data_IF_976515115479
#
_entry.id   IF_976515115479
#
_cell.length_a   1.000
_cell.length_b   1.000
_cell.length_c   1.000
_cell.angle_alpha   90.00
_cell.angle_beta   90.00
_cell.angle_gamma   90.00
#
_symmetry.space_group_name_H-M   'P 1'
#
loop_
_entity.id
_entity.type
_entity.pdbx_description
1 polymer ?
#
# COMPACT_ATOMS: atom_id res chain seq x y z
N UNK A 1 11.63 0.13 -23.81
CA UNK A 1 13.02 -1.11 -23.26
C UNK A 1 12.66 -1.13 -22.28
N UNK A 2 13.18 -2.60 -21.67
CA UNK A 2 12.88 -2.97 -20.17
C UNK A 2 14.62 -2.26 -19.65
N UNK A 3 13.98 -1.21 -18.57
CA UNK A 3 15.40 -0.93 -17.74
C UNK A 3 15.58 -1.54 -16.67
N UNK A 4 15.56 -2.85 -16.24
CA UNK A 4 16.29 -3.82 -16.11
C UNK A 4 16.58 -5.39 -16.17
N UNK A 5 17.58 -5.69 -15.96
CA UNK A 5 18.02 -6.79 -16.35
C UNK A 5 17.90 -8.22 -15.87
N UNK A 6 17.64 -9.27 -16.23
CA UNK A 6 17.50 -10.46 -15.55
C UNK A 6 18.68 -10.86 -15.31
N UNK A 7 18.75 -11.90 -13.94
CA UNK A 7 20.42 -11.81 -13.23
C UNK A 7 21.11 -12.66 -13.85
N UNK A 8 22.32 -12.01 -14.23
CA UNK A 8 23.09 -13.16 -15.12
C UNK A 8 24.60 -13.22 -14.14
N UNK A 9 25.22 -14.19 -15.07
CA UNK A 9 26.13 -14.80 -13.47
C UNK A 9 27.83 -13.06 -13.56
N UNK A 10 27.15 -12.16 -14.59
CA UNK A 10 28.39 -11.07 -14.43
C UNK A 10 28.20 -10.05 -13.16
N UNK A 11 26.87 -10.35 -12.91
CA UNK A 11 26.84 -9.55 -11.26
C UNK A 11 27.47 -10.21 -9.96
N UNK A 12 27.84 -11.17 -10.42
CA UNK A 12 28.38 -11.63 -9.22
C UNK A 12 30.31 -10.91 -9.46
N UNK A 13 30.28 -10.57 -10.15
CA UNK A 13 32.06 -10.07 -10.54
C UNK A 13 32.00 -8.39 -10.26
N UNK A 14 30.98 -8.06 -10.00
CA UNK A 14 30.80 -6.51 -9.21
C UNK A 14 31.30 -6.54 -7.80
N UNK A 15 31.37 -5.18 -7.59
CA UNK A 15 31.51 -5.15 -5.97
C UNK A 15 30.41 -4.03 -6.18
N UNK A 16 29.60 -4.02 -4.49
CA UNK A 16 28.55 -3.03 -4.40
C UNK A 16 28.98 -2.99 -3.07
N UNK A 17 28.41 -1.55 -2.11
CA UNK A 17 28.81 -1.18 -0.69
C UNK A 17 27.18 -1.46 -0.22
N UNK A 18 26.50 -1.77 -0.87
CA UNK A 18 24.83 -2.51 -0.04
C UNK A 18 24.36 -3.04 -1.11
N UNK A 19 23.49 -4.64 -0.73
CA UNK A 19 22.58 -5.30 -1.47
C UNK A 19 21.20 -5.05 -0.65
N UNK A 20 20.65 -4.68 -1.32
CA UNK A 20 19.14 -4.42 -0.63
C UNK A 20 18.37 -5.89 -1.86
N UNK A 21 17.27 -6.28 -1.08
CA UNK A 21 16.44 -7.51 -1.15
C UNK A 21 15.14 -7.07 -1.21
N UNK A 22 14.05 -6.92 -2.35
CA UNK A 22 13.17 -7.15 -2.74
C UNK A 22 13.31 -5.36 -3.34
N UNK A 23 12.15 -5.22 -4.34
CA UNK A 23 11.97 -3.79 -4.99
C UNK A 23 10.89 -3.18 -4.44
N UNK A 24 10.54 -3.32 -4.21
CA UNK A 24 9.05 -2.58 -3.11
C UNK A 24 9.32 -1.32 -2.54
N UNK A 25 8.47 -0.26 -3.07
CA UNK A 25 8.86 1.24 -2.73
C UNK A 25 10.05 1.35 -1.10
N UNK A 26 9.89 0.79 -0.36
CA UNK A 26 10.92 1.02 0.89
C UNK A 26 12.29 1.04 -0.06
N UNK A 27 12.82 -0.47 -0.64
CA UNK A 27 13.57 -0.92 -1.09
C UNK A 27 14.39 -0.07 -2.12
N UNK A 28 13.20 0.42 -3.14
CA UNK A 28 13.87 1.33 -3.74
C UNK A 28 14.19 2.89 -3.38
N UNK A 29 13.33 3.21 -2.12
CA UNK A 29 13.90 4.55 -1.68
C UNK A 29 14.86 4.46 -0.84
N UNK A 30 14.78 3.60 -0.12
CA UNK A 30 16.11 3.08 0.18
C UNK A 30 17.90 3.05 -0.68
N UNK A 31 17.56 2.22 -1.55
CA UNK A 31 18.60 2.26 -2.52
C UNK A 31 18.77 3.24 -3.35
N UNK A 32 18.23 4.29 -3.56
CA UNK A 32 17.99 5.38 -4.36
C UNK A 32 18.61 7.01 -3.58
N UNK A 33 18.54 6.76 -2.10
CA UNK A 33 19.21 7.24 -1.43
C UNK A 33 20.49 7.26 -1.13
N UNK A 34 21.19 5.86 -0.84
CA UNK A 34 22.24 5.48 -0.80
C UNK A 34 22.89 5.60 -2.29
N UNK A 35 22.26 5.20 -3.10
CA UNK A 35 22.96 5.81 -4.15
C UNK A 35 23.04 7.46 -4.89
N UNK A 36 22.30 8.40 -3.86
CA UNK A 36 22.54 9.82 -4.10
C UNK A 36 23.52 10.29 -3.12
N UNK A 37 23.90 9.23 -2.12
CA UNK A 37 25.08 9.39 -1.19
C UNK A 37 26.22 8.73 -1.40
N UNK A 38 26.28 8.45 -2.75
CA UNK A 38 27.13 8.05 -3.72
C UNK A 38 27.96 6.21 -3.22
N UNK A 39 26.92 5.96 -2.86
CA UNK A 39 27.30 4.05 -2.56
C UNK A 39 26.42 3.62 -4.17
N UNK A 40 27.40 2.71 -4.50
CA UNK A 40 27.15 1.73 -5.14
C UNK A 40 26.38 0.32 -5.06
N UNK A 41 25.24 0.53 -5.07
CA UNK A 41 24.00 -0.16 -4.70
C UNK A 41 23.37 -1.37 -5.82
N UNK A 42 23.03 -2.35 -4.85
CA UNK A 42 22.55 -3.77 -5.73
C UNK A 42 21.06 -4.12 -5.21
N UNK A 43 20.09 -4.22 -6.08
CA UNK A 43 18.73 -4.10 -5.80
C UNK A 43 18.38 -5.59 -6.43
N UNK A 44 18.07 -6.73 -5.68
CA UNK A 44 17.36 -8.03 -6.13
C UNK A 44 16.06 -8.33 -5.87
N UNK A 45 15.26 -8.08 -7.14
CA UNK A 45 14.03 -8.43 -6.81
C UNK A 45 13.71 -9.95 -7.46
N UNK A 46 13.21 -10.78 -6.74
CA UNK A 46 12.44 -12.21 -7.10
C UNK A 46 11.24 -12.06 -8.69
N UNK A 47 10.59 -11.35 -8.55
CA UNK A 47 9.47 -11.25 -9.06
C UNK A 47 10.22 -11.12 -10.94
N UNK A 48 9.52 -11.00 -12.30
CA UNK A 48 9.62 -10.29 -13.03
C UNK A 48 9.90 -8.83 -13.45
N UNK A 49 9.20 -7.91 -12.66
CA UNK A 49 9.09 -6.54 -12.45
C UNK A 49 9.68 -6.22 -11.10
N UNK A 50 10.13 -5.17 -11.16
CA UNK A 50 10.52 -4.09 -9.97
C UNK A 50 9.06 -3.25 -9.51
N UNK A 51 9.04 -2.95 -8.64
CA UNK A 51 8.47 -1.69 -7.62
C UNK A 51 7.44 -2.72 -6.81
N UNK A 52 7.26 -3.45 -6.37
CA UNK A 52 6.42 -4.62 -5.69
C UNK A 52 5.02 -4.25 -6.05
N UNK A 53 3.93 -3.44 -4.93
CA UNK A 53 2.87 -2.94 -5.24
C UNK A 53 2.17 -2.22 -6.34
N UNK A 54 3.74 -1.50 -6.41
CA UNK A 54 3.54 -0.40 -7.25
C UNK A 54 3.57 -0.51 -9.12
N UNK A 55 3.96 -2.13 -9.42
CA UNK A 55 3.81 -2.58 -10.35
C UNK A 55 2.29 -2.71 -10.88
N UNK A 56 2.44 -2.75 -12.19
CA UNK A 56 1.42 -3.15 -13.35
C UNK A 56 1.35 -4.70 -13.79
N UNK A 57 0.41 -4.86 -14.23
CA UNK A 57 0.57 -5.91 -15.62
C UNK A 57 -0.78 -5.56 -16.49
N UNK A 58 -0.40 -6.25 -17.64
CA UNK A 58 -1.34 -6.10 -19.17
C UNK A 58 -2.06 -7.53 -19.09
N UNK A 59 -3.19 -7.59 -19.50
CA UNK A 59 -3.00 -8.17 -20.56
C UNK A 59 -3.99 -7.57 -22.31
N UNK A 60 -3.50 -7.97 -23.16
CA UNK A 60 -3.97 -7.56 -24.64
C UNK A 60 -3.69 -5.87 -24.68
N UNK A 61 -4.89 -5.50 -24.61
CA UNK A 61 -4.61 -3.41 -24.68
C UNK A 61 -4.87 -3.20 -23.36
N UNK A 62 -5.14 -3.79 -22.55
CA UNK A 62 -5.25 -3.32 -20.77
C UNK A 62 -4.26 -3.18 -20.03
N UNK A 63 -4.20 -2.61 -19.14
CA UNK A 63 -3.50 -2.34 -18.22
C UNK A 63 -4.15 -2.13 -16.67
N UNK A 64 -3.70 -2.63 -15.65
CA UNK A 64 -4.28 -2.50 -14.34
C UNK A 64 -2.92 -2.38 -13.24
N UNK A 65 -3.03 -1.37 -12.29
CA UNK A 65 -2.58 -1.83 -11.29
C UNK A 65 -2.58 -2.66 -10.43
N UNK A 66 -1.66 -3.03 -9.34
CA UNK A 66 -1.84 -4.23 -8.19
C UNK A 66 -1.46 -3.77 -6.89
N UNK A 67 -1.38 -2.22 -6.52
CA UNK A 67 -2.04 -2.47 -5.46
C UNK A 67 -1.89 -0.89 -4.93
N UNK A 68 -1.17 0.40 -5.89
CA UNK A 68 -1.68 1.77 -5.58
C UNK A 68 -2.51 1.71 -6.61
N UNK A 69 -4.01 2.54 -6.26
CA UNK A 69 -4.93 3.18 -7.14
C UNK A 69 -4.69 4.18 -6.75
N UNK A 70 -4.68 4.98 -6.06
CA UNK A 70 -4.44 6.97 -5.57
C UNK A 70 -3.19 6.74 -4.40
N UNK A 71 -2.88 8.59 -4.63
CA UNK A 71 -1.99 8.82 -3.51
C UNK A 71 -2.63 10.08 -3.10
N UNK A 72 -2.28 10.89 -2.08
CA UNK A 72 -2.25 12.01 -1.42
C UNK A 72 -0.86 12.93 -1.60
N UNK A 73 -1.42 14.25 -0.99
CA UNK A 73 0.00 14.73 -0.50
C UNK A 73 0.64 15.40 -1.75
N UNK A 74 0.92 14.74 -2.93
CA UNK A 74 1.80 14.71 -3.92
C UNK A 74 1.37 15.86 -4.78
N UNK A 75 0.57 16.76 -4.50
CA UNK A 75 0.06 18.26 -5.21
C UNK A 75 0.74 18.80 -4.67
N UNK A 76 1.07 18.90 -3.01
CA UNK A 76 1.58 20.08 -2.46
C UNK A 76 3.10 19.69 -2.59
N UNK A 77 4.03 20.92 -3.45
CA UNK A 77 5.43 21.05 -3.07
C UNK A 77 5.81 20.81 -1.92
N UNK A 78 5.40 21.36 -1.14
CA UNK A 78 5.94 21.50 0.58
C UNK A 78 5.71 20.10 1.50
N UNK A 79 5.10 19.23 1.06
CA UNK A 79 4.40 18.29 1.70
C UNK A 79 5.77 17.09 1.43
N UNK A 80 6.13 16.28 2.92
CA UNK A 80 6.71 15.18 2.79
C UNK A 80 6.90 14.12 1.76
N UNK A 81 5.54 14.14 1.44
CA UNK A 81 5.63 12.84 0.00
C UNK A 81 6.23 13.70 -0.98
N UNK A 82 5.48 14.67 -1.27
CA UNK A 82 6.02 15.27 -2.89
C UNK A 82 7.69 15.16 -2.72
N UNK A 83 8.22 15.88 -1.78
CA UNK A 83 9.75 15.88 -1.81
C UNK A 83 10.49 15.03 -1.71
N UNK A 84 9.33 13.90 -1.08
CA UNK A 84 10.89 12.09 -1.23
C UNK A 84 10.93 11.49 -2.88
N UNK A 85 9.17 11.68 -3.15
CA UNK A 85 9.26 11.34 -4.44
C UNK A 85 10.20 12.16 -5.61
N UNK A 86 10.30 13.45 -5.48
CA UNK A 86 11.58 14.63 -6.15
C UNK A 86 12.73 14.13 -6.52
N UNK A 87 12.94 13.98 -5.02
CA UNK A 87 14.28 13.63 -4.70
C UNK A 87 14.95 12.02 -5.70
N UNK A 88 14.17 10.97 -4.74
CA UNK A 88 14.11 9.76 -5.52
C UNK A 88 14.11 9.24 -6.79
N UNK A 89 13.48 10.15 -7.44
CA UNK A 89 13.31 9.99 -9.35
C UNK A 89 13.23 11.00 -9.85
N UNK A 90 14.75 12.02 -9.17
CA UNK A 90 14.97 13.38 -10.21
C UNK A 90 14.09 14.29 -10.38
N UNK A 91 13.23 14.60 -9.92
CA UNK A 91 11.79 15.01 -10.53
C UNK A 91 11.26 14.98 -11.43
N UNK A 92 11.42 13.32 -11.73
CA UNK A 92 10.66 13.22 -13.53
C UNK A 92 9.68 12.22 -13.14
N UNK A 93 9.06 12.17 -11.56
CA UNK A 93 7.81 11.25 -10.98
C UNK A 93 6.82 12.97 -11.35
N UNK A 94 5.73 12.38 -12.76
CA UNK A 94 4.38 13.15 -12.54
C UNK A 94 3.00 12.93 -11.92
N UNK A 95 2.23 13.86 -11.85
CA UNK A 95 1.04 13.49 -10.91
C UNK A 95 -0.18 14.15 -11.31
N UNK A 96 -1.14 13.47 -12.43
CA UNK A 96 -2.43 13.80 -12.40
C UNK A 96 -3.20 13.79 -10.79
N UNK A 97 -3.85 15.15 -11.14
CA UNK A 97 -4.72 15.21 -10.13
C UNK A 97 -6.16 14.70 -10.13
N UNK A 98 -6.79 13.62 -9.42
CA UNK A 98 -7.92 13.45 -9.53
C UNK A 98 -9.28 14.62 -9.18
N UNK A 99 -10.34 14.10 -9.09
CA UNK A 99 -11.46 14.53 -9.43
C UNK A 99 -11.95 15.13 -7.90
N UNK A 100 -12.38 16.60 -7.54
CA UNK A 100 -11.88 17.17 -6.16
C UNK A 100 -12.73 16.44 -5.13
N UNK A 101 -14.10 15.42 -6.02
CA UNK A 101 -14.59 14.51 -5.14
C UNK A 101 -13.88 12.82 -5.20
N UNK A 102 -12.82 12.94 -4.45
CA UNK A 102 -11.66 11.83 -4.53
C UNK A 102 -12.35 10.49 -4.43
N UNK A 103 -13.23 9.90 -3.24
CA UNK A 103 -14.20 9.13 -2.78
C UNK A 103 -15.91 8.91 -2.41
N UNK A 104 -16.52 8.48 -2.69
CA UNK A 104 -17.44 8.26 -2.17
C UNK A 104 -18.21 6.94 -1.58
N UNK A 105 -18.56 7.32 -0.64
CA UNK A 105 -18.91 6.08 0.83
C UNK A 105 -20.38 5.71 0.48
N UNK A 106 -20.48 4.65 0.03
CA UNK A 106 -21.99 4.07 -0.54
C UNK A 106 -22.40 3.23 0.77
N UNK A 107 -23.68 3.90 1.49
CA UNK A 107 -24.28 2.68 2.14
C UNK A 107 -25.97 2.44 1.58
N UNK A 108 -26.35 1.41 1.90
CA UNK A 108 -27.66 1.37 1.30
C UNK A 108 -28.82 2.56 1.07
N UNK A 109 -28.79 3.25 2.28
CA UNK A 109 -30.15 4.10 2.45
C UNK A 109 -29.26 5.75 2.48
N UNK A 110 -27.97 5.84 1.78
CA UNK A 110 -27.77 7.25 1.34
C UNK A 110 -25.85 7.25 1.01
N UNK A 111 -25.20 8.01 -0.06
CA UNK A 111 -24.06 8.25 -0.62
C UNK A 111 -23.82 9.82 0.19
N UNK A 112 -22.12 9.44 0.83
CA UNK A 112 -21.73 10.26 1.60
C UNK A 112 -20.08 10.79 0.20
N UNK A 113 -19.76 11.40 0.01
CA UNK A 113 -18.93 12.10 -1.33
C UNK A 113 -17.76 12.47 0.28
N UNK A 114 -16.56 12.61 -0.32
CA UNK A 114 -15.36 12.94 0.28
C UNK A 114 -14.66 14.00 -0.56
N UNK A 115 -14.71 14.98 -0.68
CA UNK A 115 -14.64 16.01 -0.90
C UNK A 115 -13.56 17.04 -0.75
N UNK A 116 -12.32 17.37 -1.79
CA UNK A 116 -11.21 18.08 -1.53
C UNK A 116 -11.75 19.69 -1.85
N UNK A 117 -11.23 20.59 -0.89
CA UNK A 117 -9.91 20.44 0.00
C UNK A 117 -10.82 20.55 1.34
N UNK A 118 -9.89 20.17 2.35
CA UNK A 118 -10.44 19.57 4.16
C UNK A 118 -11.26 20.43 4.22
N UNK A 119 -11.28 22.20 3.79
CA UNK A 119 -12.57 22.61 4.64
C UNK A 119 -13.97 22.39 3.81
N UNK A 120 -13.53 21.64 2.25
CA UNK A 120 -14.68 21.67 1.80
C UNK A 120 -15.43 20.25 2.50
N UNK A 121 -14.57 18.80 3.22
CA UNK A 121 -14.88 17.99 3.59
C UNK A 121 -15.84 18.09 4.88
N UNK A 122 -15.12 18.80 5.64
CA UNK A 122 -16.08 19.43 7.00
C UNK A 122 -16.91 19.93 6.46
N UNK A 123 -17.38 20.68 5.64
CA UNK A 123 -18.96 21.64 5.38
C UNK A 123 -19.52 20.59 4.76
N UNK A 124 -19.37 19.41 4.29
CA UNK A 124 -19.86 18.69 3.74
C UNK A 124 -20.26 17.09 4.84
N UNK A 125 -19.50 17.24 5.94
CA UNK A 125 -20.00 16.58 6.97
C UNK A 125 -20.92 16.61 8.06
N UNK A 126 -20.42 18.35 8.26
CA UNK A 126 -21.52 19.24 8.85
C UNK A 126 -22.95 19.22 8.39
N UNK A 127 -23.13 19.70 6.70
CA UNK A 127 -24.43 19.10 6.23
C UNK A 127 -24.92 18.36 6.33
N UNK A 128 -24.47 16.91 6.18
CA UNK A 128 -24.72 15.47 6.25
C UNK A 128 -24.93 14.82 7.65
N UNK A 129 -24.19 15.89 8.93
CA UNK A 129 -24.51 15.48 10.37
C UNK A 129 -24.42 16.72 11.29
N UNK A 130 -25.88 17.36 11.11
CA UNK A 130 -25.24 19.12 11.71
C UNK A 130 -25.45 19.25 13.00
N UNK A 131 -25.58 17.84 14.02
CA UNK A 131 -26.16 18.11 15.44
C UNK A 131 -24.32 17.36 15.61
N UNK A 132 -23.19 16.96 15.03
CA UNK A 132 -22.22 16.54 14.98
C UNK A 132 -20.60 17.61 14.74
N UNK A 133 -21.49 18.85 14.08
CA UNK A 133 -20.05 19.77 13.82
C UNK A 133 -19.18 19.81 15.06
N UNK A 134 -19.19 19.76 16.53
CA UNK A 134 -18.11 19.67 17.67
C UNK A 134 -16.92 18.64 17.43
N UNK A 135 -17.94 17.21 16.78
CA UNK A 135 -17.24 15.55 16.96
C UNK A 135 -16.21 15.96 15.20
N UNK A 136 -16.86 16.60 14.61
CA UNK A 136 -16.23 16.40 13.21
C UNK A 136 -14.82 17.29 13.07
N UNK A 137 -14.87 18.76 13.77
CA UNK A 137 -14.32 19.54 14.36
C UNK A 137 -13.24 18.94 14.80
N UNK A 138 -13.15 18.64 15.69
CA UNK A 138 -12.12 17.44 17.05
C UNK A 138 -11.59 15.95 16.31
N UNK A 139 -12.41 15.92 15.07
CA UNK A 139 -11.69 14.79 14.69
C UNK A 139 -11.07 15.11 13.55
N UNK A 140 -11.13 15.68 12.71
CA UNK A 140 -9.92 16.61 12.02
C UNK A 140 -9.42 17.19 12.84
N UNK A 141 -8.95 17.72 13.69
CA UNK A 141 -7.74 18.06 14.82
C UNK A 141 -7.07 16.84 15.36
N UNK A 142 -7.70 15.90 15.65
CA UNK A 142 -7.30 15.05 15.61
C UNK A 142 -6.40 14.19 15.00
N UNK A 143 -7.10 13.86 13.91
CA UNK A 143 -6.10 13.05 12.59
C UNK A 143 -4.65 14.31 12.42
N UNK A 144 -4.76 15.39 12.35
CA UNK A 144 -3.50 16.21 12.79
C UNK A 144 -2.84 16.11 13.40
N UNK A 145 -3.21 16.04 14.79
CA UNK A 145 -2.24 15.67 15.53
C UNK A 145 -1.77 13.99 15.94
N UNK A 146 -2.18 13.29 15.45
CA UNK A 146 -1.50 12.04 15.14
C UNK A 146 -0.85 12.17 14.50
N UNK A 147 -0.66 12.52 13.00
CA UNK A 147 0.46 12.30 12.13
C UNK A 147 1.47 13.43 12.40
N UNK A 148 1.07 14.94 12.68
CA UNK A 148 2.42 15.67 13.65
C UNK A 148 2.73 14.86 14.41
N UNK A 149 2.41 14.33 15.85
CA UNK A 149 3.23 13.33 16.72
C UNK A 149 4.05 12.18 16.13
N UNK A 150 3.75 11.74 14.95
CA UNK A 150 4.50 10.45 14.41
C UNK A 150 5.70 11.70 13.61
N UNK A 151 5.99 12.50 13.76
CA UNK A 151 7.52 12.86 13.21
C UNK A 151 8.84 12.75 14.32
N UNK A 152 8.85 13.42 15.61
CA UNK A 152 9.57 12.91 16.75
C UNK A 152 9.22 11.83 16.56
N UNK A 153 8.13 10.43 16.89
CA UNK A 153 8.38 9.25 17.04
C UNK A 153 9.72 8.38 15.96
N UNK A 154 9.13 8.64 14.55
CA UNK A 154 10.33 8.33 13.70
C UNK A 154 11.42 8.96 13.46
N UNK A 155 11.84 10.19 14.03
CA UNK A 155 13.05 10.77 14.07
C UNK A 155 13.66 10.78 15.18
N UNK A 156 13.17 9.91 15.95
CA UNK A 156 13.85 8.86 17.36
C UNK A 156 14.66 7.79 17.33
N UNK A 157 13.68 7.34 16.07
CA UNK A 157 14.74 5.72 15.56
C UNK A 157 16.01 6.13 14.94
N UNK A 158 15.81 7.28 14.18
CA UNK A 158 16.98 7.40 13.67
C UNK A 158 17.99 7.97 14.46
N UNK A 159 18.03 7.84 15.50
CA UNK A 159 18.66 8.45 16.53
C UNK A 159 19.96 7.55 17.08
N UNK A 160 21.19 7.76 17.44
CA UNK A 160 21.95 6.77 18.29
C UNK A 160 21.48 6.16 19.37
N UNK A 161 22.20 5.16 19.76
CA UNK A 161 21.21 4.11 20.46
C UNK A 161 20.75 4.66 22.12
N UNK A 162 22.01 5.41 22.20
CA UNK A 162 22.07 6.33 23.61
C UNK A 162 21.30 7.05 23.98
N UNK A 163 20.84 8.02 22.67
CA UNK A 163 20.31 9.46 22.72
C UNK A 163 18.88 9.05 22.55
N UNK A 164 18.60 8.00 21.27
CA UNK A 164 17.42 7.01 21.29
C UNK A 164 16.67 7.07 22.63
N UNK A 165 17.11 6.23 23.35
CA UNK A 165 16.99 5.84 24.55
C UNK A 165 16.62 7.22 25.78
N UNK A 166 17.29 7.99 26.15
CA UNK A 166 17.18 8.88 26.92
C UNK A 166 16.17 10.11 25.99
N UNK A 167 15.64 10.30 24.86
CA UNK A 167 14.52 10.83 24.34
C UNK A 167 13.36 10.66 23.96
N UNK A 168 13.57 9.08 24.52
CA UNK A 168 12.08 8.08 24.00
C UNK A 168 11.00 8.81 24.51
N UNK A 169 11.11 8.99 25.78
CA UNK A 169 9.61 9.30 26.72
C UNK A 169 8.91 10.66 25.71
N UNK A 170 10.12 11.71 25.26
CA UNK A 170 9.72 12.70 25.12
C UNK A 170 9.45 12.91 24.04
N UNK A 171 9.78 12.22 22.75
CA UNK A 171 9.52 12.23 21.51
C UNK A 171 8.44 11.13 20.99
N UNK A 172 7.83 10.34 21.59
CA UNK A 172 7.33 9.33 21.48
C UNK A 172 5.55 9.02 22.03
N UNK A 173 5.69 9.83 23.23
CA UNK A 173 4.16 10.00 23.90
C UNK A 173 3.34 10.50 23.54
N UNK A 174 3.36 11.69 23.18
CA UNK A 174 2.47 12.08 22.04
C UNK A 174 1.97 11.43 21.05
N UNK A 175 2.41 10.50 20.50
CA UNK A 175 1.88 9.66 19.58
C UNK A 175 1.70 8.25 19.93
N UNK A 176 1.87 7.58 20.96
CA UNK A 176 1.41 6.21 22.23
C UNK A 176 0.25 6.91 22.00
N UNK A 177 -0.29 8.48 22.26
CA UNK A 177 -1.63 8.68 22.87
C UNK A 177 -2.78 8.32 21.88
N UNK A 178 -2.55 8.01 20.56
CA UNK A 178 -3.35 7.65 19.16
C UNK A 178 -2.63 6.30 18.78
N UNK A 179 -1.37 6.35 18.72
CA UNK A 179 -1.51 4.65 18.17
C UNK A 179 -1.86 3.83 19.18
N UNK A 180 -1.95 3.92 20.68
CA UNK A 180 -2.39 2.76 21.53
C UNK A 180 -3.94 2.70 21.57
N UNK A 181 -4.53 3.42 20.75
CA UNK A 181 -6.03 3.19 21.03
C UNK A 181 -6.50 2.87 19.74
N UNK A 182 -7.75 2.39 19.59
CA UNK A 182 -7.93 1.99 18.76
C UNK A 182 -9.13 2.90 17.82
N UNK A 183 -9.41 2.89 16.45
CA UNK A 183 -9.94 4.03 15.63
C UNK A 183 -11.29 4.29 16.48
N UNK A 184 -11.87 2.64 16.39
CA UNK A 184 -12.95 3.06 17.44
C UNK A 184 -13.27 3.85 18.65
N UNK A 185 -11.98 3.19 19.42
CA UNK A 185 -12.05 3.87 21.29
C UNK A 185 -12.32 5.85 20.76
N UNK A 186 -11.48 5.81 20.01
CA UNK A 186 -11.36 7.32 19.57
C UNK A 186 -12.56 7.93 18.98
N UNK A 187 -13.21 7.36 17.88
CA UNK A 187 -14.00 8.17 17.20
C UNK A 187 -15.68 8.07 18.42
N UNK A 188 -15.56 7.14 18.73
CA UNK A 188 -16.51 7.00 20.12
C UNK A 188 -16.84 7.57 20.84
N UNK A 189 -15.19 7.99 21.49
CA UNK A 189 -15.51 9.27 22.31
C UNK A 189 -15.48 10.47 22.08
N UNK A 190 -15.97 11.31 20.66
CA UNK A 190 -16.34 12.20 20.22
C UNK A 190 -17.93 11.78 19.70
N UNK A 191 -18.53 10.98 19.19
CA UNK A 191 -19.86 10.80 19.20
C UNK A 191 -20.37 9.49 19.44
N UNK A 192 -21.74 9.50 19.61
CA UNK A 192 -22.89 8.58 19.93
C UNK A 192 -22.93 7.73 18.37
N UNK A 193 -22.99 8.37 17.45
CA UNK A 193 -24.06 8.47 16.59
C UNK A 193 -23.00 7.55 15.74
N UNK A 194 -23.47 6.88 15.39
CA UNK A 194 -23.48 4.82 14.70
C UNK A 194 -22.93 5.28 13.13
N UNK A 195 -23.95 6.48 12.33
CA UNK A 195 -23.68 6.49 10.88
C UNK A 195 -22.67 7.78 10.49
N UNK A 196 -22.58 8.50 11.55
CA UNK A 196 -21.10 9.30 11.78
C UNK A 196 -19.52 8.71 11.38
N UNK A 197 -20.12 7.56 12.70
CA UNK A 197 -18.46 6.24 12.99
C UNK A 197 -18.60 5.93 11.39
N UNK A 198 -19.66 5.38 10.47
CA UNK A 198 -19.07 4.74 10.03
C UNK A 198 -19.03 5.42 8.59
N UNK A 199 -19.66 6.84 8.55
CA UNK A 199 -18.58 7.29 7.46
C UNK A 199 -17.49 7.85 7.68
N UNK A 200 -17.63 8.42 9.02
CA UNK A 200 -15.84 8.68 9.03
C UNK A 200 -14.83 7.74 8.77
N UNK A 201 -14.87 6.11 9.20
CA UNK A 201 -14.04 5.42 9.12
C UNK A 201 -13.97 4.25 7.34
N UNK A 202 -14.74 4.96 6.41
CA UNK A 202 -15.32 4.64 5.36
C UNK A 202 -13.99 4.33 4.36
N UNK A 203 -12.50 4.77 4.62
CA UNK A 203 -11.43 4.44 4.53
C UNK A 203 -11.05 2.84 4.91
N UNK A 204 -11.24 2.51 6.36
CA UNK A 204 -10.12 1.84 6.62
C UNK A 204 -10.16 0.25 5.45
N UNK A 205 -10.37 -0.05 4.57
CA UNK A 205 -10.03 -0.88 3.50
C UNK A 205 -8.62 -0.10 3.45
N UNK A 206 -7.67 0.43 3.35
CA UNK A 206 -6.64 1.01 2.90
C UNK A 206 -5.66 0.48 4.00
N UNK A 207 -6.10 0.61 4.99
CA UNK A 207 -5.09 0.17 6.31
C UNK A 207 -5.46 -1.42 6.49
N UNK A 208 -6.47 -2.11 6.42
CA UNK A 208 -6.51 -3.37 6.15
C UNK A 208 -7.32 -4.32 7.71
N UNK A 209 -7.82 -3.11 8.19
CA UNK A 209 -8.13 -3.90 9.69
C UNK A 209 -9.59 -2.75 9.69
N UNK A 210 -10.26 -3.30 10.62
CA UNK A 210 -12.06 -2.55 10.97
C UNK A 210 -11.61 -2.18 11.97
N UNK A 211 -12.46 -0.92 12.45
CA UNK A 211 -12.06 0.58 13.77
C UNK A 211 -11.91 -0.30 15.07
N UNK A 212 -12.90 -1.36 15.38
CA UNK A 212 -12.00 -1.78 16.52
C UNK A 212 -10.96 -2.99 16.55
N UNK A 213 -10.17 -3.06 15.86
CA UNK A 213 -8.72 -3.78 15.41
C UNK A 213 -7.95 -3.04 14.66
N UNK A 214 -7.95 -1.53 14.41
CA UNK A 214 -7.06 -0.69 14.08
C UNK A 214 -7.33 0.14 14.81
N UNK A 215 -5.09 0.75 14.83
CA UNK A 215 -4.81 1.59 15.34
C UNK A 215 -5.45 3.38 14.74
N UNK A 216 -5.71 4.19 15.50
CA UNK A 216 -6.33 5.28 15.13
C UNK A 216 -4.88 6.28 14.78
N UNK A 217 -3.62 6.12 15.23
CA UNK A 217 -2.79 6.76 14.42
C UNK A 217 -2.37 6.31 12.63
N UNK A 218 -2.68 5.03 12.50
CA UNK A 218 -2.94 4.43 10.92
C UNK A 218 -4.02 5.06 10.44
N UNK A 219 -4.92 5.13 11.12
CA UNK A 219 -6.53 5.68 10.30
C UNK A 219 -6.04 6.91 9.78
N UNK A 220 -5.28 7.81 11.09
CA UNK A 220 -4.83 9.26 10.81
C UNK A 220 -4.22 9.65 10.07
N UNK A 221 -2.96 8.59 9.48
CA UNK A 221 -2.14 8.54 8.06
C UNK A 221 -2.75 8.53 7.16
N UNK A 222 -3.99 7.61 6.93
CA UNK A 222 -4.84 7.72 5.58
C UNK A 222 -5.93 8.89 5.38
N UNK A 223 -6.63 8.85 6.40
CA UNK A 223 -7.73 9.94 6.45
C UNK A 223 -7.07 11.02 6.25
N UNK A 224 -5.98 11.41 7.15
CA UNK A 224 -5.40 12.85 6.88
C UNK A 224 -4.39 12.87 5.50
N UNK A 225 -4.43 11.86 4.94
CA UNK A 225 -3.20 12.23 3.43
C UNK A 225 -4.34 12.48 2.53
N UNK A 226 -5.76 11.79 2.17
CA UNK A 226 -6.70 12.47 1.41
C UNK A 226 -7.43 13.90 1.84
N UNK A 227 -7.42 14.17 2.67
CA UNK A 227 -7.80 15.68 3.07
C UNK A 227 -8.04 16.31 1.80
N UNK A 228 -7.17 16.75 1.47
CA UNK A 228 -6.50 17.65 0.27
C UNK A 228 -6.62 17.11 -1.27
N UNK A 229 -7.02 16.16 -1.58
CA UNK A 229 -7.66 15.32 -2.75
C UNK A 229 -6.64 13.77 -3.12
N UNK A 230 -7.11 13.27 -3.61
CA UNK A 230 -6.28 12.02 -4.79
C UNK A 230 -5.43 12.69 -5.61
N UNK A 231 -4.11 11.91 -6.27
CA UNK A 231 -3.81 12.46 -7.22
C UNK A 231 -2.82 10.83 -7.15
N UNK A 232 -2.93 10.34 -9.02
CA UNK A 232 -1.93 9.55 -9.93
C UNK A 232 -1.07 9.63 -10.50
N UNK A 233 -0.03 8.54 -10.21
CA UNK A 233 1.15 9.12 -10.94
C UNK A 233 1.29 8.75 -12.54
N UNK A 234 1.16 10.09 -13.55
CA UNK A 234 1.43 10.10 -14.66
C UNK A 234 2.11 8.98 -15.28
N UNK A 235 1.35 8.21 -16.57
CA UNK A 235 1.89 7.25 -17.09
C UNK A 235 1.95 5.76 -16.31
N UNK A 236 0.81 5.55 -15.30
CA UNK A 236 0.54 4.30 -14.68
C UNK A 236 1.18 4.27 -13.10
N UNK A 237 0.97 3.38 -12.45
CA UNK A 237 1.53 3.20 -10.81
C UNK A 237 3.20 2.71 -11.19
N UNK A 238 3.53 1.93 -12.44
CA UNK A 238 4.31 1.88 -12.33
C UNK A 238 5.89 2.72 -12.96
N UNK A 239 5.53 3.81 -13.00
CA UNK A 239 6.73 5.03 -13.11
C UNK A 239 6.97 5.33 -11.95
N UNK A 240 6.30 4.90 -10.82
CA UNK A 240 7.38 5.11 -9.75
C UNK A 240 8.64 4.53 -9.29
N UNK A 241 8.00 3.09 -9.76
CA UNK A 241 9.43 2.26 -9.59
C UNK A 241 10.31 2.18 -10.64
N UNK A 242 9.96 3.09 -12.50
CA UNK A 242 10.30 3.43 -13.30
C UNK A 242 11.70 4.58 -13.17
N UNK A 243 11.05 5.39 -12.83
CA UNK A 243 11.77 6.75 -12.62
C UNK A 243 12.73 6.87 -11.22
N UNK A 244 12.89 5.74 -10.22
CA UNK A 244 13.44 5.44 -9.21
C UNK A 244 14.78 4.81 -9.38
N UNK A 245 14.47 3.30 -10.71
CA UNK A 245 15.60 2.82 -11.23
C UNK A 245 16.32 3.42 -11.92
N UNK A 246 15.91 4.49 -12.85
CA UNK A 246 16.37 5.74 -13.46
C UNK A 246 17.59 5.97 -12.69
N UNK A 247 17.26 6.46 -11.78
CA UNK A 247 17.98 7.28 -10.52
C UNK A 247 19.23 6.85 -10.15
N UNK A 248 18.81 5.35 -9.67
CA UNK A 248 19.61 3.96 -8.95
C UNK A 248 20.51 4.22 -10.54
N UNK A 249 20.65 3.79 -11.34
CA UNK A 249 21.30 2.90 -12.52
C UNK A 249 21.99 4.10 -13.09
N UNK A 250 21.72 5.62 -12.80
CA UNK A 250 22.54 6.63 -13.13
C UNK A 250 23.58 7.45 -12.34
N UNK A 251 23.53 6.41 -11.36
CA UNK A 251 24.57 6.93 -10.13
C UNK A 251 25.19 5.56 -9.74
N UNK A 252 25.34 5.07 -11.06
CA UNK A 252 26.39 3.24 -11.08
C UNK A 252 26.00 2.21 -10.31
N UNK A 253 24.74 2.18 -9.75
CA UNK A 253 23.85 0.98 -9.14
C UNK A 253 22.95 0.51 -9.77
N UNK A 254 22.93 -1.38 -9.78
CA UNK A 254 22.15 -2.18 -10.67
C UNK A 254 20.78 -2.65 -10.41
N UNK A 255 19.77 -2.79 -11.04
CA UNK A 255 18.57 -3.40 -10.44
C UNK A 255 18.35 -4.76 -11.19
N UNK A 256 18.15 -5.71 -10.60
CA UNK A 256 18.17 -6.90 -11.41
C UNK A 256 17.09 -8.32 -10.90
N UNK A 257 16.17 -8.26 -11.85
CA UNK A 257 14.97 -9.26 -11.72
C UNK A 257 15.01 -10.74 -11.84
N UNK A 258 13.98 -11.64 -11.61
CA UNK A 258 14.42 -13.08 -11.62
C UNK A 258 15.53 -13.13 -10.54
N UNK A 259 15.98 -12.81 -9.50
CA UNK A 259 17.17 -12.78 -8.83
C UNK A 259 16.94 -12.98 -7.43
N UNK A 260 15.83 -14.05 -6.85
CA UNK A 260 15.41 -14.33 -5.60
C UNK A 260 16.51 -14.63 -4.63
N UNK A 261 16.24 -13.89 -3.94
CA UNK A 261 17.79 -14.56 -2.49
C UNK A 261 16.88 -15.39 -1.98
N UNK A 262 17.89 -16.56 -1.46
CA UNK A 262 17.63 -17.73 -0.75
C UNK A 262 17.73 -17.50 0.63
N UNK A 263 19.12 -17.05 0.83
CA UNK A 263 19.23 -16.70 2.57
C UNK A 263 20.09 -15.37 2.44
N UNK A 264 20.35 -14.45 3.64
CA UNK A 264 21.02 -13.93 3.66
C UNK A 264 22.19 -14.60 4.36
N UNK A 265 23.61 -14.64 3.72
CA UNK A 265 24.65 -15.08 4.94
C UNK A 265 25.40 -14.29 5.90
N UNK A 266 25.69 -15.28 7.00
CA UNK A 266 26.29 -14.64 8.13
C UNK A 266 27.36 -14.99 8.60
N UNK A 267 28.03 -14.32 9.19
CA UNK A 267 29.85 -14.72 9.63
C UNK A 267 29.88 -13.96 10.58
N UNK A 268 30.25 -14.61 11.75
CA UNK A 268 30.65 -13.59 13.22
C UNK A 268 29.37 -12.69 13.52
N UNK A 269 28.55 -13.53 13.15
CA UNK A 269 27.31 -12.63 13.70
C UNK A 269 26.67 -11.44 12.91
N UNK A 270 27.43 -10.77 11.58
CA UNK A 270 27.73 -10.23 10.56
C UNK A 270 26.94 -10.48 9.40
N UNK A 271 25.82 -10.01 8.76
CA UNK A 271 26.05 -10.26 7.67
C UNK A 271 26.60 -10.12 6.62
N UNK A 272 27.32 -10.66 5.92
CA UNK A 272 28.03 -10.25 4.46
C UNK A 272 27.80 -10.55 3.65
N UNK A 273 27.26 -11.07 3.01
CA UNK A 273 26.31 -11.20 1.58
C UNK A 273 24.68 -12.21 1.67
N UNK A 274 24.57 -12.63 0.62
CA UNK A 274 23.20 -12.99 0.17
C UNK A 274 23.62 -14.37 -1.16
N UNK A 275 22.82 -15.22 -0.22
CA UNK A 275 22.79 -16.78 -1.63
C UNK A 275 21.61 -16.66 -2.24
N UNK A 276 21.47 -16.67 -3.43
CA UNK A 276 20.38 -16.82 -4.69
C UNK A 276 19.62 -17.71 -4.63
N UNK A 277 18.77 -18.30 -4.82
CA UNK A 277 17.97 -19.57 -5.40
C UNK A 277 18.86 -20.33 -6.33
N UNK A 278 19.50 -19.82 -7.49
CA UNK A 278 20.58 -20.66 -8.21
C UNK A 278 21.78 -21.08 -7.64
N UNK A 279 22.28 -20.34 -6.31
CA UNK A 279 23.22 -21.15 -5.72
C UNK A 279 24.79 -20.03 -5.77
N UNK A 280 24.66 -19.05 -6.43
CA UNK A 280 25.15 -18.06 -6.70
C UNK A 280 25.29 -16.88 -5.31
N UNK A 281 26.48 -16.66 -4.53
CA UNK A 281 27.08 -15.67 -3.46
C UNK A 281 27.33 -14.55 -4.27
N UNK A 282 26.62 -13.25 -3.36
CA UNK A 282 27.01 -12.11 -3.13
C UNK A 282 27.44 -11.24 -2.50
N UNK A 283 28.49 -10.98 -2.12
CA UNK A 283 28.66 -9.95 -1.30
C UNK A 283 28.59 -8.69 -0.92
N UNK A 284 28.23 -8.30 -0.02
CA UNK A 284 28.51 -6.60 0.01
C UNK A 284 28.52 -6.30 1.67
N UNK A 285 29.05 -4.87 2.08
CA UNK A 285 29.40 -4.96 3.52
C UNK A 285 27.96 -4.15 4.31
N UNK A 286 27.06 -3.69 3.46
CA UNK A 286 25.93 -3.50 4.03
C UNK A 286 24.64 -4.47 3.26
N UNK A 287 23.84 -5.28 4.10
CA UNK A 287 22.94 -6.13 3.49
C UNK A 287 21.71 -5.75 4.32
N UNK A 288 20.74 -5.24 3.23
CA UNK A 288 19.50 -4.50 3.55
C UNK A 288 17.95 -5.16 3.05
N UNK A 289 17.12 -5.97 3.95
CA UNK A 289 16.12 -6.50 3.57
C UNK A 289 15.13 -5.91 3.63
N UNK A 290 13.91 -5.70 2.35
CA UNK A 290 13.02 -5.46 2.38
C UNK A 290 11.64 -6.44 2.16
N UNK A 291 11.76 -8.01 2.53
CA UNK A 291 11.33 -8.57 1.89
C UNK A 291 10.03 -8.87 3.03
N UNK A 292 9.91 -7.67 4.19
CA UNK A 292 9.32 -8.23 5.11
C UNK A 292 10.13 -9.04 6.67
N UNK A 293 9.39 -8.70 7.61
CA UNK A 293 10.06 -9.14 8.48
C UNK A 293 9.67 -11.07 8.80
N UNK A 294 8.58 -11.36 8.78
CA UNK A 294 8.56 -12.73 8.81
C UNK A 294 9.22 -13.83 7.76
N UNK A 295 9.58 -12.56 6.52
CA UNK A 295 10.47 -13.63 5.60
C UNK A 295 11.82 -13.65 5.77
N UNK A 296 12.11 -12.57 6.40
CA UNK A 296 13.70 -12.13 6.93
C UNK A 296 14.17 -12.79 7.64
N UNK A 297 13.22 -13.30 8.85
CA UNK A 297 13.78 -13.75 10.18
C UNK A 297 13.24 -15.11 10.19
N UNK A 298 12.12 -15.92 9.58
CA UNK A 298 11.77 -17.17 9.09
C UNK A 298 12.61 -17.97 8.06
N UNK A 299 12.54 -16.68 7.06
CA UNK A 299 13.24 -17.80 5.99
C UNK A 299 14.52 -17.19 5.08
N UNK A 300 14.72 -15.98 5.42
CA UNK A 300 16.53 -15.52 4.86
C UNK A 300 17.48 -15.59 5.88
N UNK A 301 16.93 -15.67 7.73
CA UNK A 301 17.93 -16.20 8.14
C UNK A 301 17.74 -17.18 8.74
N UNK A 302 17.19 -17.92 9.06
CA UNK A 302 16.80 -19.37 9.35
C UNK A 302 17.93 -20.41 9.43
N UNK A 303 18.07 -20.51 11.08
CA UNK A 303 18.93 -21.39 11.10
C UNK A 303 20.42 -20.34 11.73
N UNK A 304 20.31 -19.37 11.43
CA UNK A 304 21.61 -17.86 11.85
C UNK A 304 20.87 -17.66 12.91
N UNK A 305 22.25 -17.62 13.67
CA UNK A 305 21.98 -17.58 15.51
C UNK A 305 21.89 -16.06 15.67
N UNK A 306 21.10 -15.27 15.05
CA UNK A 306 20.77 -14.06 15.52
C UNK A 306 20.01 -13.78 16.68
N UNK A 307 20.78 -13.06 17.60
CA UNK A 307 20.64 -13.20 19.32
C UNK A 307 19.20 -12.19 19.72
N UNK A 308 18.38 -12.07 18.20
CA UNK A 308 17.04 -11.24 18.72
C UNK A 308 16.26 -11.44 17.45
N UNK A 309 15.61 -12.42 17.50
CA UNK A 309 14.84 -12.80 16.55
C UNK A 309 13.35 -11.55 17.01
N UNK A 310 12.61 -11.30 16.33
CA UNK A 310 11.25 -10.48 16.62
C UNK A 310 9.90 -10.99 16.78
N UNK A 311 10.49 -12.32 16.02
CA UNK A 311 9.45 -13.80 15.31
C UNK A 311 8.26 -13.66 16.85
N UNK A 312 9.17 -13.64 17.87
CA UNK A 312 8.18 -14.13 19.00
C UNK A 312 7.12 -13.23 19.28
N UNK A 313 8.10 -11.79 19.59
CA UNK A 313 6.63 -10.87 19.86
C UNK A 313 5.47 -10.79 18.49
N UNK A 314 5.55 -11.33 16.86
CA UNK A 314 5.14 -11.27 15.99
C UNK A 314 3.65 -12.02 16.20
N UNK A 315 4.35 -13.53 16.67
CA UNK A 315 3.72 -14.33 17.17
C UNK A 315 1.74 -13.79 18.28
N UNK A 316 2.25 -12.65 18.20
CA UNK A 316 1.25 -12.17 19.78
C UNK A 316 0.32 -11.21 18.52
N UNK A 317 0.71 -10.42 17.13
CA UNK A 317 0.00 -10.39 16.10
C UNK A 317 -0.99 -10.51 15.21
N UNK A 318 -2.24 -10.57 15.49
CA UNK A 318 -2.73 -10.87 14.59
C UNK A 318 -3.11 -10.62 13.04
N UNK A 319 -3.08 -11.88 12.10
CA UNK A 319 -2.65 -10.97 11.21
C UNK A 319 -3.82 -10.65 10.10
N UNK A 320 -3.53 -9.60 8.68
CA UNK A 320 -4.26 -9.07 8.48
C UNK A 320 -5.64 -9.57 7.48
N UNK A 321 -6.48 -9.26 7.13
CA UNK A 321 -7.57 -10.21 6.02
C UNK A 321 -6.60 -10.16 4.81
N UNK A 322 -6.72 -11.02 4.09
CA UNK A 322 -6.83 -11.59 2.34
C UNK A 322 -7.99 -10.59 1.56
N UNK A 323 -6.98 -10.31 0.19
CA UNK A 323 -7.95 -8.98 -0.56
C UNK A 323 -7.61 -10.46 -1.97
N UNK A 324 -9.28 -10.04 -2.94
CA UNK A 324 -9.10 -10.42 -4.11
C UNK A 324 -9.45 -9.43 -5.07
N UNK A 325 -8.83 -8.97 -5.93
CA UNK A 325 -9.83 -8.10 -7.05
C UNK A 325 -9.68 -8.38 -8.16
N UNK A 326 -11.32 -8.08 -8.77
CA UNK A 326 -11.73 -8.04 -9.73
C UNK A 326 -11.23 -7.31 -10.85
N UNK A 327 -10.11 -7.46 -11.79
CA UNK A 327 -9.68 -6.41 -12.85
C UNK A 327 -10.91 -6.95 -14.23
N UNK A 328 -11.38 -5.54 -14.65
CA UNK A 328 -12.47 -5.53 -15.94
C UNK A 328 -11.72 -4.70 -17.16
N UNK A 329 -11.52 -5.32 -17.90
CA UNK A 329 -11.69 -4.55 -19.10
C UNK A 329 -12.54 -4.08 -20.31
N UNK A 330 -12.60 -2.85 -20.40
CA UNK A 330 -13.60 -2.40 -21.09
C UNK A 330 -13.33 -1.82 -22.51
N UNK A 331 -14.35 -2.68 -23.42
CA UNK A 331 -14.19 -1.77 -24.92
C UNK A 331 -14.55 -0.23 -25.46
N UNK A 332 -14.53 0.63 -24.79
CA UNK A 332 -14.96 1.82 -24.64
C UNK A 332 -14.17 2.61 -23.14
N UNK A 333 -13.79 3.98 -24.18
CA UNK A 333 -13.02 4.77 -23.32
C UNK A 333 -13.47 5.15 -21.97
N UNK A 334 -12.81 5.84 -21.38
CA UNK A 334 -13.58 5.65 -19.56
C UNK A 334 -14.70 7.21 -20.28
N UNK A 335 -14.28 8.12 -21.18
CA UNK A 335 -15.20 9.40 -21.52
C UNK A 335 -16.79 8.73 -22.23
N UNK A 336 -16.63 8.05 -23.20
CA UNK A 336 -17.65 6.95 -24.01
C UNK A 336 -18.65 6.65 -22.84
N UNK A 337 -18.27 5.73 -21.75
CA UNK A 337 -18.79 5.55 -20.54
C UNK A 337 -18.93 6.33 -19.53
N UNK A 338 -18.91 7.62 -19.45
CA UNK A 338 -18.68 8.37 -18.38
C UNK A 338 -18.37 8.27 -17.27
N UNK A 339 -17.23 7.41 -16.96
CA UNK A 339 -16.20 7.21 -15.81
C UNK A 339 -16.08 8.23 -15.43
N UNK A 340 -15.38 9.22 -14.05
CA UNK A 340 -14.47 9.74 -13.51
C UNK A 340 -13.69 9.16 -12.27
N UNK A 341 -13.05 9.80 -11.94
CA UNK A 341 -11.67 9.31 -11.18
C UNK A 341 -11.94 9.30 -9.69
N UNK A 342 -13.30 9.12 -9.64
CA UNK A 342 -13.69 9.03 -8.26
C UNK A 342 -14.16 7.33 -7.58
N UNK A 343 -13.10 7.33 -6.96
CA UNK A 343 -13.17 6.06 -6.44
C UNK A 343 -14.67 5.80 -5.34
N UNK A 344 -15.08 4.18 -5.19
CA UNK A 344 -16.61 4.37 -5.06
C UNK A 344 -16.19 2.98 -3.36
N UNK A 345 -16.43 2.89 -2.62
CA UNK A 345 -16.70 2.86 -1.66
C UNK A 345 -18.48 1.59 -1.19
N UNK A 346 -18.23 0.61 -1.09
CA UNK A 346 -19.36 0.22 -0.90
C UNK A 346 -19.85 -0.83 -0.14
N UNK A 347 -20.26 -0.54 1.14
CA UNK A 347 -20.75 -1.21 2.39
C UNK A 347 -22.07 -1.66 2.64
N UNK A 348 -22.14 -2.46 3.27
CA UNK A 348 -23.55 -3.38 3.53
C UNK A 348 -24.05 -2.53 4.52
N UNK A 349 -23.36 -1.94 5.40
CA UNK A 349 -23.98 -1.42 6.34
C UNK A 349 -22.71 -0.57 7.69
N UNK A 350 -23.03 0.30 7.93
CA UNK A 350 -22.67 1.09 8.96
C UNK A 350 -21.44 0.96 10.04
N UNK A 351 -21.50 -0.31 10.54
CA UNK A 351 -20.80 -1.00 11.48
C UNK A 351 -20.08 -1.50 10.72
N UNK A 352 -18.55 -1.35 10.44
CA UNK A 352 -17.67 -2.12 9.32
C UNK A 352 -16.91 -3.56 10.14
N UNK A 353 -16.87 -3.40 12.08
CA UNK A 353 -16.46 -4.81 12.39
C UNK A 353 -17.45 -5.79 12.27
N UNK A 354 -18.79 -5.32 12.77
CA UNK A 354 -19.90 -6.51 12.42
C UNK A 354 -20.27 -7.12 10.84
N UNK A 355 -19.78 -6.41 9.75
CA UNK A 355 -19.56 -6.58 8.49
C UNK A 355 -19.06 -7.52 8.20
N UNK A 356 -17.43 -7.32 8.90
CA UNK A 356 -16.48 -8.16 8.63
C UNK A 356 -16.67 -9.66 9.56
N UNK A 357 -16.81 -9.25 10.44
CA UNK A 357 -16.90 -10.31 11.07
C UNK A 357 -18.00 -11.49 10.45
N UNK A 358 -19.36 -11.05 10.31
CA UNK A 358 -20.30 -11.52 9.54
C UNK A 358 -19.99 -12.39 8.50
N UNK A 359 -19.08 -11.59 7.66
CA UNK A 359 -18.46 -12.49 6.35
C UNK A 359 -17.50 -13.57 6.99
N UNK A 360 -16.35 -13.04 7.68
CA UNK A 360 -15.11 -14.22 8.26
C UNK A 360 -15.96 -15.61 8.65
N UNK A 361 -17.56 -15.01 9.16
CA UNK A 361 -17.93 -16.54 9.66
C UNK A 361 -19.05 -17.57 8.88
N UNK A 362 -19.31 -16.83 7.45
CA UNK A 362 -19.91 -17.68 6.07
C UNK A 362 -19.37 -16.62 5.64
N UNK A 363 -18.58 -16.61 4.17
CA UNK A 363 -18.16 -16.11 2.91
C UNK A 363 -19.58 -15.77 1.85
N UNK A 364 -20.97 -16.83 2.22
CA UNK A 364 -21.86 -15.92 1.90
C UNK A 364 -22.86 -14.93 2.04
N UNK A 365 -22.28 -14.24 3.09
CA UNK A 365 -22.59 -12.75 3.62
C UNK A 365 -22.47 -11.92 2.60
N UNK A 366 -22.95 -10.86 2.39
CA UNK A 366 -22.34 -9.50 2.00
C UNK A 366 -20.96 -9.29 2.27
N UNK A 367 -20.12 -8.76 1.23
CA UNK A 367 -19.19 -8.60 1.35
C UNK A 367 -18.85 -6.87 2.13
N UNK A 368 -17.98 -7.35 2.92
CA UNK A 368 -17.98 -6.06 4.47
C UNK A 368 -17.89 -4.70 3.79
N UNK A 369 -16.88 -4.68 2.67
CA UNK A 369 -16.75 -3.89 1.49
C UNK A 369 -16.09 -4.31 0.18
N UNK A 370 -17.11 -3.04 -1.25
CA UNK A 370 -16.10 -3.12 -2.15
C UNK A 370 -15.53 -1.76 -2.53
N UNK A 371 -14.42 -2.04 -2.53
CA UNK A 371 -13.45 -0.64 -3.41
C UNK A 371 -13.82 -0.45 -4.68
N UNK A 372 -13.99 0.06 -5.39
CA UNK A 372 -14.03 0.45 -7.10
C UNK A 372 -12.66 1.34 -7.35
N UNK A 373 -12.65 1.26 -8.29
CA UNK A 373 -11.32 1.99 -8.43
C UNK A 373 -11.37 2.25 -10.01
N UNK A 374 -11.34 3.39 -10.63
CA UNK A 374 -11.11 3.46 -12.51
C UNK A 374 -9.50 4.03 -12.78
N UNK A 375 -8.70 3.08 -12.88
CA UNK A 375 -7.25 3.36 -13.24
C UNK A 375 -7.26 4.54 -14.62
N UNK A 376 -7.80 3.86 -15.12
CA UNK A 376 -7.98 4.65 -16.90
C UNK A 376 -8.29 6.02 -16.76
N UNK A 377 -9.17 6.74 -15.72
CA UNK A 377 -9.20 7.72 -15.50
C UNK A 377 -8.75 8.85 -14.92
N UNK A 378 -7.77 8.43 -13.83
CA UNK A 378 -6.73 8.51 -13.28
C UNK A 378 -5.82 9.54 -14.04
N UNK A 379 -5.01 8.65 -14.84
CA UNK A 379 -3.59 9.03 -15.79
C UNK A 379 -4.11 9.82 -16.69
N UNK A 380 -3.25 11.00 -17.05
CA UNK A 380 -3.74 11.85 -17.95
C UNK A 380 -3.43 11.38 -19.09
N UNK A 381 -2.17 10.36 -19.25
CA UNK A 381 -1.84 10.21 -20.56
C UNK A 381 -2.19 8.60 -20.83
N UNK A 382 -3.24 8.32 -20.13
CA UNK A 382 -4.05 7.20 -20.88
C UNK A 382 -4.17 6.76 -22.22
N UNK A 383 -4.69 7.65 -22.83
CA UNK A 383 -5.17 7.72 -24.27
C UNK A 383 -3.63 7.56 -25.23
N UNK A 384 -2.88 7.57 -24.23
CA UNK A 384 -1.62 7.35 -25.82
C UNK A 384 -1.48 5.92 -25.89
N UNK A 385 -1.76 4.91 -24.87
CA UNK A 385 -1.07 4.20 -25.33
C UNK A 385 -2.09 3.17 -25.35
N UNK A 386 -3.44 3.41 -24.18
CA UNK A 386 -5.17 2.58 -24.43
C UNK A 386 -5.97 3.48 -24.88
N UNK A 387 -5.92 4.10 -26.44
CA UNK A 387 -7.17 4.54 -26.96
C UNK A 387 -8.36 3.86 -27.00
N UNK A 388 -9.14 4.53 -26.67
CA UNK A 388 -10.63 3.31 -26.54
C UNK A 388 -10.97 2.69 -25.61
N UNK A 389 -10.38 1.86 -24.70
CA UNK A 389 -10.05 1.42 -23.33
C UNK A 389 -10.24 1.91 -22.43
N UNK A 390 -11.20 1.30 -20.95
CA UNK A 390 -10.97 2.07 -19.92
C UNK A 390 -10.67 0.13 -19.23
N UNK A 391 -10.28 0.65 -17.78
CA UNK A 391 -10.39 -0.85 -16.73
C UNK A 391 -10.94 -0.20 -15.23
N UNK A 392 -11.32 -1.06 -14.96
CA UNK A 392 -11.98 -1.48 -13.02
C UNK A 392 -11.21 -1.81 -12.66
N UNK A 393 -11.59 -1.57 -11.46
CA UNK A 393 -11.07 -2.91 -10.32
C UNK A 393 -12.01 -2.58 -9.16
N UNK A 394 -12.09 -3.90 -8.66
CA UNK A 394 -13.23 -3.96 -8.28
C UNK A 394 -12.40 -4.74 -6.34
N UNK A 395 -11.84 -4.69 -5.32
CA UNK A 395 -11.24 -5.12 -4.30
C UNK A 395 -12.81 -5.08 -3.08
N UNK A 396 -12.46 -6.68 -2.47
CA UNK A 396 -12.96 -6.79 -1.42
C UNK A 396 -12.10 -7.52 -0.86
N UNK A 397 -12.67 -8.21 0.27
CA UNK A 397 -12.22 -9.17 1.46
C UNK A 397 -12.15 -10.49 0.85
N UNK A 398 -11.31 -11.63 1.02
CA UNK A 398 -11.36 -12.84 0.85
C UNK A 398 -10.98 -13.53 1.85
N UNK A 399 -11.57 -14.88 1.96
CA UNK A 399 -11.48 -15.85 3.33
C UNK A 399 -10.30 -16.77 2.98
N UNK A 400 -9.39 -16.33 3.69
CA UNK A 400 -8.12 -17.23 2.83
C UNK A 400 -8.52 -18.90 3.31
N UNK A 401 -9.30 -19.13 4.07
CA UNK A 401 -8.87 -20.63 4.23
C UNK A 401 -9.36 -21.62 3.40
N UNK A 402 -10.80 -21.04 2.77
CA UNK A 402 -11.33 -21.33 1.58
C UNK A 402 -10.72 -21.79 -0.24
N UNK A 403 -9.24 -20.82 0.29
CA UNK A 403 -8.36 -20.99 -0.98
C UNK A 403 -7.06 -21.84 -0.80
N UNK A 404 -7.29 -22.12 0.66
CA UNK A 404 -5.59 -22.41 1.65
C UNK A 404 -5.35 -24.12 0.60
N UNK A 405 -6.59 -24.72 0.67
CA UNK A 405 -6.15 -26.38 -0.08
C UNK A 405 -5.44 -26.05 -1.40
N UNK A 406 -5.47 -25.00 -2.32
CA UNK A 406 -5.18 -25.06 -3.24
C UNK A 406 -3.63 -24.14 -3.15
N UNK A 407 -2.86 -23.16 -2.14
CA UNK A 407 -2.17 -23.30 -1.96
C UNK A 407 -0.10 -23.76 -2.80
N UNK A 408 -0.16 -25.13 -2.44
CA UNK A 408 0.53 -25.91 -2.92
C UNK A 408 1.01 -25.91 -4.66
N UNK A 409 -0.42 -25.80 -5.43
CA UNK A 409 -0.59 -25.85 -7.17
C UNK A 409 0.32 -25.05 -7.68
N UNK A 410 0.62 -25.18 -8.34
CA UNK A 410 1.24 -24.12 -9.44
C UNK A 410 0.36 -22.78 -9.86
N UNK A 411 0.58 -22.14 -10.40
CA UNK A 411 -0.38 -20.96 -11.25
C UNK A 411 -0.62 -21.32 -12.18
N UNK A 412 -1.88 -20.95 -12.46
CA UNK A 412 -2.80 -21.51 -13.44
C UNK A 412 -2.61 -22.97 -13.99
N UNK A 413 -2.39 -24.00 -12.57
CA UNK A 413 -2.62 -25.62 -12.63
C UNK A 413 -3.51 -26.05 -11.40
N UNK A 414 -4.56 -24.80 -11.14
CA UNK A 414 -5.10 -25.11 -9.87
C UNK A 414 -6.61 -26.32 -10.34
N UNK A 415 -6.92 -26.27 -11.25
CA UNK A 415 -8.10 -27.12 -11.85
C UNK A 415 -9.36 -26.47 -11.78
N UNK A 416 -10.19 -27.73 -12.26
CA UNK A 416 -11.69 -26.54 -12.47
C UNK A 416 -12.18 -26.56 -11.58
N UNK A 417 -12.29 -26.75 -10.80
CA UNK A 417 -12.63 -26.65 -9.10
C UNK A 417 -12.64 -25.08 -8.64
N UNK A 418 -11.43 -24.94 -8.66
CA UNK A 418 -10.74 -23.52 -8.38
C UNK A 418 -11.07 -22.26 -9.38
N UNK A 419 -11.26 -22.97 -10.57
CA UNK A 419 -11.80 -21.79 -11.54
C UNK A 419 -13.09 -21.37 -11.42
N UNK A 420 -14.25 -22.50 -10.87
CA UNK A 420 -15.39 -22.28 -10.92
C UNK A 420 -15.82 -21.63 -9.42
N UNK A 421 -14.74 -21.43 -8.70
CA UNK A 421 -15.33 -20.85 -7.11
C UNK A 421 -14.78 -19.62 -7.66
N UNK A 422 -13.68 -19.27 -7.93
CA UNK A 422 -12.82 -18.04 -8.51
C UNK A 422 -14.16 -17.18 -9.84
N UNK A 423 -14.85 -17.84 -10.52
CA UNK A 423 -15.87 -17.35 -11.15
C UNK A 423 -17.18 -16.93 -10.73
N UNK A 424 -17.43 -17.83 -9.65
CA UNK A 424 -18.72 -17.49 -8.23
C UNK A 424 -18.46 -15.81 -8.16
N UNK A 425 -16.95 -16.05 -7.36
CA UNK A 425 -16.86 -14.39 -6.63
C UNK A 425 -17.00 -13.61 -7.31
N UNK A 426 -16.24 -14.08 -8.92
CA UNK A 426 -16.06 -12.55 -10.03
C UNK A 426 -17.80 -12.23 -10.05
N UNK A 427 -18.32 -13.27 -10.18
CA UNK A 427 -19.72 -13.07 -10.44
C UNK A 427 -20.31 -12.11 -9.44
N UNK A 428 -20.12 -12.39 -8.12
CA UNK A 428 -20.91 -11.43 -6.79
C UNK A 428 -20.25 -10.14 -7.04
N UNK A 429 -18.81 -10.05 -7.06
CA UNK A 429 -18.18 -8.64 -7.13
C UNK A 429 -18.45 -7.84 -8.37
N UNK A 430 -19.03 -8.68 -9.94
CA UNK A 430 -19.82 -7.55 -11.02
C UNK A 430 -21.06 -7.33 -10.27
N UNK A 431 -21.52 -8.37 -10.12
CA UNK A 431 -22.92 -7.98 -9.30
C UNK A 431 -23.10 -6.04 -8.70
N UNK A 432 -22.05 -6.23 -7.97
CA UNK A 432 -21.76 -4.68 -7.16
C UNK A 432 -21.48 -3.96 -8.10
N UNK A 433 -20.79 -3.98 -8.56
CA UNK A 433 -20.41 -3.15 -10.01
C UNK A 433 -21.11 -2.63 -11.11
N UNK A 434 -22.47 -3.54 -11.16
CA UNK A 434 -23.68 -3.18 -12.16
C UNK A 434 -24.75 -2.19 -11.08
N UNK A 435 -24.41 -2.40 -9.56
CA UNK A 435 -25.42 -1.71 -9.32
C UNK A 435 -25.23 -0.03 -9.26
#
# INVERSE_FOLDING_TARGET
MKKWSSYASDVSHESFDAIIIGSGIGGLTTAALLALNGKRVLVLEKHFKIGGWTHTFRRDDYEWDVGLHYIGEVHNKWSAARKLFDLISDCQLQWSKMDDNYDRIIFPDRTFNYVAPREQFIDDMINYFPKEEKAIHTYVQYLDEAVRSARPYFANKALPGMLANITYPFMTGKFFKYANRTTFDVISSLSDNPKLMGVLTGQWGDYGLPPKKSSFAMHAFVARHYLDGGNYPVGSSRRIAETVADLIESRGGRLVVNAGVKKIVVHKEKAIGVELENGDVLEAPIIISNAGVVNTFDRLLKNESASSSPLADLETIDQTESYVCLHLGLNKSAKELKLNSTNLWVYPGYNHDRNVQEFMQDSKNDFPVVYISFPSTKDDEWDKEHAGFATIEAITLAHWDEYSKWQDLPWKKRGEVYEKEKEKLSQRILDIVYQ
#
